data_IF_711344127738
#
_entry.id   IF_711344127738
#
_cell.length_a   1.000
_cell.length_b   1.000
_cell.length_c   1.000
_cell.angle_alpha   90.00
_cell.angle_beta   90.00
_cell.angle_gamma   90.00
#
_symmetry.space_group_name_H-M   'P 1'
#
loop_
_entity.id
_entity.type
_entity.pdbx_description
1 polymer ?
#
# COMPACT_ATOMS: atom_id res chain seq x y z
N UNK A 1 1.76 21.11 2.26
CA UNK A 1 2.04 21.26 0.84
C UNK A 1 2.95 20.01 0.00
N UNK A 2 2.34 19.69 -0.72
CA UNK A 2 2.85 18.53 -1.06
C UNK A 2 4.11 18.58 -1.66
N UNK A 3 5.46 17.80 -1.49
CA UNK A 3 6.19 17.24 -2.08
C UNK A 3 6.73 18.20 -3.63
N UNK A 4 6.89 19.40 -3.96
CA UNK A 4 7.14 20.31 -4.97
C UNK A 4 7.42 19.14 -6.16
N UNK A 5 6.77 19.18 -6.91
CA UNK A 5 7.66 18.67 -8.64
C UNK A 5 8.84 19.71 -9.17
N UNK A 6 8.87 21.06 -8.21
CA UNK A 6 9.75 22.09 -7.98
C UNK A 6 10.81 21.71 -7.70
N UNK A 7 11.47 20.60 -6.54
CA UNK A 7 12.28 19.99 -6.01
C UNK A 7 13.06 19.03 -6.52
N UNK A 8 12.24 18.20 -7.54
CA UNK A 8 13.26 17.85 -8.35
C UNK A 8 13.97 18.61 -9.78
N UNK A 9 15.19 18.41 -10.39
CA UNK A 9 15.45 18.54 -10.97
C UNK A 9 14.88 17.95 -12.64
N UNK A 10 14.65 19.16 -13.51
CA UNK A 10 13.98 18.62 -14.68
C UNK A 10 14.58 17.41 -15.42
N UNK A 11 16.25 17.48 -15.49
CA UNK A 11 16.96 16.11 -16.06
C UNK A 11 18.20 15.84 -15.04
N UNK A 12 18.77 14.27 -15.35
CA UNK A 12 19.32 13.88 -14.71
C UNK A 12 20.41 12.75 -15.66
N UNK A 13 21.42 13.07 -15.23
CA UNK A 13 22.50 11.51 -16.26
C UNK A 13 21.93 10.35 -15.62
N UNK A 14 21.53 9.26 -16.22
CA UNK A 14 21.59 8.08 -15.93
C UNK A 14 23.16 7.10 -15.21
N UNK A 15 23.13 6.98 -13.70
CA UNK A 15 24.06 6.15 -12.99
C UNK A 15 25.09 4.89 -14.24
N UNK A 16 24.10 4.62 -14.52
CA UNK A 16 24.69 3.38 -15.37
C UNK A 16 25.23 3.64 -16.73
N UNK A 17 24.24 3.85 -17.68
CA UNK A 17 24.71 4.44 -19.32
C UNK A 17 25.71 5.97 -19.23
N UNK A 18 25.15 6.84 -18.04
CA UNK A 18 25.54 8.56 -18.58
C UNK A 18 24.50 9.42 -19.50
N UNK A 19 23.00 8.69 -20.22
CA UNK A 19 22.44 9.18 -21.04
C UNK A 19 21.53 10.41 -20.08
N UNK A 20 21.35 11.15 -20.79
CA UNK A 20 20.25 12.35 -20.49
C UNK A 20 19.11 11.78 -20.14
N UNK A 21 18.46 12.12 -18.55
CA UNK A 21 16.90 11.52 -18.50
C UNK A 21 16.14 12.83 -18.78
N UNK A 22 14.86 12.47 -18.94
CA UNK A 22 14.19 14.07 -18.41
C UNK A 22 12.88 13.51 -17.93
N UNK A 23 12.76 14.29 -17.01
CA UNK A 23 11.27 14.53 -16.29
C UNK A 23 10.08 14.03 -17.40
N UNK A 24 9.73 13.05 -16.98
CA UNK A 24 8.48 12.64 -17.92
C UNK A 24 7.14 12.13 -16.67
N UNK A 25 6.45 11.65 -17.73
CA UNK A 25 4.82 10.36 -16.79
C UNK A 25 5.00 9.96 -17.95
N UNK A 26 4.87 8.93 -17.60
CA UNK A 26 4.62 7.33 -18.80
C UNK A 26 3.78 6.14 -18.40
N UNK A 27 3.00 5.55 -18.96
CA UNK A 27 2.49 4.29 -18.46
C UNK A 27 3.06 2.93 -18.04
N UNK A 28 3.15 2.88 -17.22
CA UNK A 28 3.98 1.46 -16.05
C UNK A 28 3.03 0.31 -15.90
N UNK A 29 3.17 -0.74 -16.56
CA UNK A 29 2.56 -1.70 -16.31
C UNK A 29 3.09 -2.37 -14.72
N UNK A 30 2.06 -2.70 -13.52
CA UNK A 30 2.17 -2.86 -12.45
C UNK A 30 1.59 -4.59 -12.49
N UNK A 31 2.47 -5.50 -12.35
CA UNK A 31 2.02 -7.00 -12.69
C UNK A 31 2.04 -7.92 -10.95
N UNK A 32 0.94 -8.97 -10.90
CA UNK A 32 1.18 -9.67 -9.57
C UNK A 32 0.12 -10.94 -9.97
N UNK A 33 1.17 -11.88 -10.22
CA UNK A 33 0.60 -13.22 -10.36
C UNK A 33 -0.81 -13.66 -11.80
N UNK A 34 0.20 -12.99 -13.12
CA UNK A 34 -0.53 -12.90 -14.16
C UNK A 34 -1.67 -11.96 -14.35
N UNK A 35 -1.72 -11.26 -13.37
CA UNK A 35 -2.57 -9.59 -13.51
C UNK A 35 -2.07 -8.75 -13.78
N UNK A 36 -2.35 -7.53 -14.19
CA UNK A 36 -2.02 -5.92 -14.94
C UNK A 36 -2.94 -5.18 -14.62
N UNK A 37 -1.93 -3.82 -14.34
CA UNK A 37 -2.47 -2.65 -14.04
C UNK A 37 -1.73 -1.82 -14.29
N UNK A 38 -2.17 -1.17 -15.44
CA UNK A 38 -1.37 0.04 -16.04
C UNK A 38 -1.35 1.35 -14.94
N UNK A 39 -0.33 2.04 -14.86
CA UNK A 39 -0.64 3.42 -13.81
C UNK A 39 0.61 4.62 -14.76
N UNK A 40 0.15 5.84 -14.30
CA UNK A 40 1.10 6.87 -15.21
C UNK A 40 2.13 6.98 -13.86
N UNK A 41 3.04 7.03 -14.24
CA UNK A 41 4.26 6.60 -13.20
C UNK A 41 5.31 7.96 -13.44
N UNK A 42 5.34 9.08 -12.91
CA UNK A 42 6.47 10.17 -12.71
C UNK A 42 7.80 9.24 -12.64
N UNK A 43 8.67 9.76 -13.29
CA UNK A 43 10.26 9.61 -13.43
C UNK A 43 11.13 10.40 -13.75
N UNK A 44 12.49 9.71 -14.25
CA UNK A 44 13.22 10.78 -15.73
C UNK A 44 13.92 9.07 -16.66
N UNK A 45 13.35 9.70 -18.18
CA UNK A 45 13.07 8.63 -18.96
C UNK A 45 13.76 9.16 -20.08
N UNK A 46 15.06 8.10 -20.57
CA UNK A 46 15.29 8.24 -21.67
C UNK A 46 14.65 8.99 -23.20
N UNK A 47 15.23 9.32 -24.22
CA UNK A 47 14.65 9.69 -25.13
C UNK A 47 14.71 8.35 -26.06
N UNK A 48 13.18 7.54 -26.50
CA UNK A 48 13.21 6.19 -26.72
C UNK A 48 13.21 5.00 -25.67
N UNK A 49 14.04 4.03 -26.16
CA UNK A 49 14.24 3.28 -24.96
C UNK A 49 15.65 3.01 -24.31
N UNK A 50 15.31 2.78 -23.19
CA UNK A 50 16.39 2.51 -22.12
C UNK A 50 15.89 2.38 -20.53
N UNK A 51 16.94 2.53 -19.62
CA UNK A 51 16.17 2.56 -18.28
C UNK A 51 15.71 3.77 -17.72
N UNK A 52 14.92 3.85 -17.33
CA UNK A 52 14.44 4.92 -16.27
C UNK A 52 14.68 4.95 -15.06
N UNK A 53 14.78 6.24 -14.15
CA UNK A 53 15.09 6.78 -12.95
C UNK A 53 13.70 6.85 -12.37
N UNK A 54 13.66 6.43 -11.00
CA UNK A 54 13.00 6.91 -9.92
C UNK A 54 13.21 7.73 -8.77
N UNK A 55 12.86 8.36 -8.31
CA UNK A 55 12.99 8.94 -7.31
C UNK A 55 11.91 9.63 -6.36
N UNK A 56 11.76 9.86 -5.17
CA UNK A 56 11.29 10.52 -3.45
C UNK A 56 10.20 9.63 -3.75
N UNK A 57 8.51 10.27 -4.28
CA UNK A 57 7.67 9.47 -4.32
C UNK A 57 7.07 9.35 -5.88
N UNK A 58 7.65 9.31 -6.42
CA UNK A 58 7.53 8.72 -8.17
C UNK A 58 6.90 6.94 -8.00
N UNK A 59 7.32 6.22 -7.24
CA UNK A 59 6.88 4.89 -7.25
C UNK A 59 5.72 4.58 -6.61
N UNK A 60 5.14 5.84 -6.11
CA UNK A 60 3.84 5.62 -5.25
C UNK A 60 2.82 5.33 -5.94
N UNK A 61 2.43 5.31 -7.56
CA UNK A 61 1.65 4.97 -7.47
C UNK A 61 1.23 3.63 -8.15
N UNK A 62 2.70 3.33 -7.97
CA UNK A 62 2.55 1.47 -9.07
C UNK A 62 2.68 0.73 -7.58
N UNK A 63 3.50 1.44 -6.39
CA UNK A 63 3.21 0.51 -4.99
C UNK A 63 1.85 0.14 -4.58
N UNK A 64 0.86 1.92 -5.01
CA UNK A 64 -0.80 1.48 -4.33
C UNK A 64 -1.40 0.40 -5.49
N UNK A 65 -0.68 0.31 -6.94
CA UNK A 65 -1.29 -0.46 -8.00
C UNK A 65 -1.23 -1.62 -7.26
N UNK A 66 0.08 -2.31 -6.87
CA UNK A 66 -0.04 -3.42 -6.68
C UNK A 66 -0.33 -4.06 -5.05
N UNK A 67 -0.45 -3.21 -3.91
CA UNK A 67 -1.98 -3.65 -3.25
C UNK A 67 -2.98 -3.72 -3.30
N UNK A 68 -3.33 -2.92 -4.51
CA UNK A 68 -4.69 -3.34 -4.60
C UNK A 68 -5.00 -4.69 -5.25
N UNK A 69 -4.01 -5.20 -6.18
CA UNK A 69 -3.82 -6.20 -6.65
C UNK A 69 -3.93 -7.43 -5.99
N UNK A 70 -2.99 -7.64 -4.60
CA UNK A 70 -2.47 -8.13 -3.88
C UNK A 70 -3.94 -8.35 -3.50
N UNK A 71 -4.79 -6.91 -2.69
CA UNK A 71 -5.84 -7.28 -1.88
C UNK A 71 -6.93 -8.21 -3.01
N UNK A 72 -7.10 -8.04 -4.03
CA UNK A 72 -8.21 -8.14 -4.87
C UNK A 72 -7.79 -9.99 -5.54
N UNK A 73 -6.36 -10.30 -5.42
CA UNK A 73 -6.15 -11.40 -6.11
C UNK A 73 -5.98 -12.35 -4.34
N UNK A 74 -5.67 -12.03 -3.88
CA UNK A 74 -5.07 -12.79 -2.11
C UNK A 74 -5.82 -13.03 -1.72
N UNK A 75 -6.81 -11.37 -1.04
CA UNK A 75 -7.33 -11.11 -0.08
C UNK A 75 -6.77 -10.18 1.01
N UNK A 76 -5.83 -10.14 0.18
CA UNK A 76 -4.54 -9.41 1.75
C UNK A 76 -5.26 -8.31 1.76
N UNK A 77 -5.92 -7.51 2.85
CA UNK A 77 -6.30 -6.22 2.62
C UNK A 77 -5.43 -5.14 2.59
N UNK A 78 -5.59 -3.80 2.51
CA UNK A 78 -4.67 -2.46 1.74
C UNK A 78 -4.32 -2.22 3.58
N UNK A 79 -3.13 -1.33 3.59
CA UNK A 79 -3.26 -0.47 5.11
C UNK A 79 -4.46 0.41 4.95
N UNK A 80 -5.18 1.16 3.91
CA UNK A 80 -6.58 1.59 3.82
C UNK A 80 -7.45 0.74 4.03
N UNK A 81 -7.51 -0.24 3.69
CA UNK A 81 -8.94 -1.17 3.87
C UNK A 81 -8.86 -1.67 5.28
N UNK A 82 -7.40 -2.03 6.02
CA UNK A 82 -7.40 -2.04 7.30
C UNK A 82 -7.91 -1.28 8.00
N UNK A 83 -7.43 0.18 7.79
CA UNK A 83 -7.70 1.24 8.70
C UNK A 83 -9.33 1.69 8.71
N UNK A 84 -9.92 1.38 7.27
CA UNK A 84 -11.44 1.55 7.18
C UNK A 84 -12.08 0.26 7.98
N UNK A 85 -11.67 -0.93 8.12
CA UNK A 85 -12.42 -1.70 8.84
C UNK A 85 -12.20 -1.51 10.48
N UNK A 86 -10.93 -1.08 11.08
CA UNK A 86 -10.94 -0.90 12.04
C UNK A 86 -12.00 0.52 12.52
N UNK A 87 -11.85 1.51 11.96
CA UNK A 87 -12.93 2.61 11.72
C UNK A 87 -14.16 2.01 11.97
N UNK A 88 -14.76 1.37 11.24
CA UNK A 88 -15.88 0.90 11.15
C UNK A 88 -16.93 0.03 12.21
N UNK A 89 -15.30 -0.81 12.95
CA UNK A 89 -15.70 -1.31 13.94
C UNK A 89 -15.76 -0.52 15.31
N UNK A 90 -15.42 0.75 15.35
CA UNK A 90 -15.36 1.97 16.08
C UNK A 90 -13.83 1.47 17.08
N UNK A 91 -12.82 1.23 17.10
CA UNK A 91 -11.69 0.59 17.63
C UNK A 91 -10.61 1.88 17.17
N UNK A 92 -10.16 1.60 18.25
CA UNK A 92 -8.42 2.55 18.12
C UNK A 92 -7.58 1.18 18.03
N UNK A 93 -6.61 1.93 17.42
CA UNK A 93 -5.38 0.83 16.72
C UNK A 93 -4.80 -0.23 18.21
N UNK A 94 -4.91 0.75 19.77
CA UNK A 94 -4.80 -0.41 20.48
C UNK A 94 -5.76 -1.58 20.96
N UNK A 95 -6.87 -0.67 20.77
CA UNK A 95 -8.33 -1.91 21.38
C UNK A 95 -8.05 -2.67 20.19
N UNK A 96 -7.82 -2.22 18.70
CA UNK A 96 -7.93 -3.40 17.72
C UNK A 96 -7.06 -4.49 17.68
N UNK A 97 -5.68 -3.73 18.09
CA UNK A 97 -4.78 -4.68 18.74
C UNK A 97 -4.62 -6.33 19.73
N UNK A 98 -5.57 -5.30 20.72
CA UNK A 98 -6.30 -6.26 21.76
C UNK A 98 -7.16 -6.94 21.17
N UNK A 99 -8.73 -6.63 20.99
CA UNK A 99 -9.39 -7.78 20.22
C UNK A 99 -9.01 -8.65 19.21
N UNK A 100 -8.32 -8.70 18.76
CA UNK A 100 -7.38 -9.59 17.37
C UNK A 100 -6.70 -10.53 18.34
N UNK A 101 -5.86 -9.93 19.17
CA UNK A 101 -5.01 -10.43 20.11
C UNK A 101 -3.33 -10.77 18.89
N UNK A 102 -3.28 -9.47 18.00
CA UNK A 102 -1.67 -9.34 17.64
C UNK A 102 -0.72 -8.18 18.16
N UNK A 103 -1.70 -7.42 19.39
CA UNK A 103 -0.76 -6.74 20.22
C UNK A 103 -0.76 -5.64 20.05
N UNK A 104 -0.45 -4.86 20.75
CA UNK A 104 -0.94 -3.18 21.16
C UNK A 104 -0.49 -2.70 19.90
N UNK A 105 0.91 -2.85 19.20
CA UNK A 105 1.37 -2.01 18.05
C UNK A 105 0.82 -2.43 16.75
N UNK A 106 0.26 -3.34 16.81
CA UNK A 106 0.27 -4.52 15.32
C UNK A 106 -0.49 -3.76 14.24
N UNK A 107 -1.54 -2.91 14.66
CA UNK A 107 -2.36 -2.28 13.84
C UNK A 107 -1.93 -1.14 13.42
N UNK A 108 -0.74 -0.23 13.85
CA UNK A 108 -0.25 0.82 13.66
C UNK A 108 0.66 0.20 12.36
N UNK A 109 1.71 -1.06 12.65
CA UNK A 109 2.21 -1.72 11.70
C UNK A 109 1.46 -1.77 10.72
N UNK A 110 0.65 -2.21 10.39
CA UNK A 110 -0.47 -2.38 9.43
C UNK A 110 -0.61 -1.54 8.71
N UNK A 111 -1.25 -0.36 9.21
CA UNK A 111 -1.64 0.15 8.69
C UNK A 111 -0.30 1.71 7.76
N UNK A 112 0.85 1.51 8.59
CA UNK A 112 2.10 2.29 8.11
C UNK A 112 2.71 1.06 6.73
N UNK A 113 2.46 0.46 6.48
CA UNK A 113 2.74 -0.48 5.74
C UNK A 113 4.17 -1.40 6.21
N UNK A 114 4.63 -1.29 7.46
CA UNK A 114 5.27 -1.88 7.65
C UNK A 114 5.22 -3.31 8.01
N UNK A 115 4.21 -4.08 8.43
CA UNK A 115 3.85 -5.53 8.70
C UNK A 115 3.04 -6.06 7.70
N UNK A 116 2.53 -6.50 6.93
CA UNK A 116 1.58 -7.48 6.71
C UNK A 116 0.68 -8.57 7.56
N UNK A 117 -1.05 -8.46 8.06
CA UNK A 117 -1.07 -9.31 9.09
C UNK A 117 -1.33 -10.48 8.53
N UNK A 118 -0.89 -11.05 9.63
CA UNK A 118 -1.13 -13.19 9.56
C UNK A 118 -2.70 -13.77 8.92
N UNK A 119 -2.41 -15.03 7.72
CA UNK A 119 -3.25 -15.61 8.12
C UNK A 119 -4.89 -15.44 8.64
N UNK A 120 -5.06 -15.80 10.00
CA UNK A 120 -5.83 -15.68 10.76
C UNK A 120 -6.58 -14.75 10.78
N UNK A 121 -5.28 -13.47 11.19
CA UNK A 121 -5.88 -12.23 11.09
C UNK A 121 -6.85 -11.78 9.44
N UNK A 122 -6.28 -11.56 8.71
CA UNK A 122 -6.74 -11.33 7.38
C UNK A 122 -8.19 -11.87 6.96
N UNK A 123 -8.32 -13.29 7.91
CA UNK A 123 -9.97 -14.13 7.76
C UNK A 123 -10.58 -13.42 8.77
N UNK A 124 -10.08 -13.39 9.61
CA UNK A 124 -11.10 -11.85 11.34
C UNK A 124 -10.78 -10.76 10.35
N UNK A 125 -10.46 -10.18 10.38
CA UNK A 125 -10.61 -8.66 9.20
C UNK A 125 -11.97 -8.71 8.08
N UNK A 126 -11.65 -9.47 7.53
CA UNK A 126 -12.62 -9.83 6.68
C UNK A 126 -13.90 -10.38 6.92
N UNK A 127 -14.10 -11.24 7.41
CA UNK A 127 -15.33 -11.54 8.67
C UNK A 127 -15.87 -10.52 9.38
N UNK A 128 -15.34 -9.68 10.23
CA UNK A 128 -15.74 -8.45 10.79
C UNK A 128 -16.17 -7.26 9.82
N UNK A 129 -15.30 -7.13 8.83
CA UNK A 129 -16.05 -6.29 7.34
C UNK A 129 -17.22 -6.70 7.21
N UNK A 130 -17.72 -8.11 6.87
CA UNK A 130 -19.21 -8.39 6.31
C UNK A 130 -20.36 -8.14 7.60
N UNK A 131 -20.00 -8.67 8.98
CA UNK A 131 -20.38 -8.62 9.69
C UNK A 131 -19.66 -8.49 11.24
N UNK A 132 -20.03 -6.90 11.54
CA UNK A 132 -19.53 -6.03 12.35
C UNK A 132 -19.98 -6.13 13.34
N UNK A 133 -21.46 -6.33 13.83
CA UNK A 133 -21.51 -6.59 14.86
C UNK A 133 -21.19 -8.04 15.77
N UNK A 134 -20.43 -8.89 15.10
CA UNK A 134 -19.72 -10.01 15.68
C UNK A 134 -18.70 -9.35 16.57
N UNK A 135 -18.24 -8.41 16.39
CA UNK A 135 -17.51 -7.99 17.77
C UNK A 135 -17.22 -7.74 18.57
N UNK A 136 -18.65 -8.02 19.65
CA UNK A 136 -19.37 -8.05 20.87
C UNK A 136 -18.90 -9.18 20.80
N UNK A 137 -18.84 -10.22 20.61
CA UNK A 137 -18.39 -11.77 20.64
C UNK A 137 -17.39 -11.97 21.07
N UNK A 138 -16.37 -11.28 20.24
CA UNK A 138 -14.97 -11.03 20.65
C UNK A 138 -14.61 -9.94 21.87
N UNK A 139 -15.51 -8.98 22.75
CA UNK A 139 -15.35 -8.82 23.61
C UNK A 139 -16.02 -9.15 24.43
N UNK A 140 -16.93 -9.47 24.93
CA UNK A 140 -17.25 -10.88 25.83
C UNK A 140 -16.71 -12.17 25.96
N UNK A 141 -15.81 -12.55 24.84
CA UNK A 141 -15.12 -13.66 25.04
C UNK A 141 -13.99 -13.35 26.13
N UNK A 142 -13.43 -12.48 27.03
CA UNK A 142 -12.51 -11.73 27.04
C UNK A 142 -12.43 -11.88 28.63
N UNK A 143 -13.22 -13.16 29.14
CA UNK A 143 -13.09 -13.41 30.71
C UNK A 143 -12.05 -13.90 31.10
#
# INVERSE_FOLDING_TARGET
MSANAQDVPPTMHCPTTGQILCRDTRPFPVRYKGHELTVDLPGYYPDGHGESVHVGADMAAANEALRQLKEQIDGVPSPATIRRIRQKLRLSQRAAGDVFRVGARAFDKYERSLVEPSGPTIQLLRLLDKHPELIAELRTSRT
#
